data_IF_065289486129
#
_entry.id   IF_065289486129
#
_cell.length_a   1.000
_cell.length_b   1.000
_cell.length_c   1.000
_cell.angle_alpha   90.00
_cell.angle_beta   90.00
_cell.angle_gamma   90.00
#
_symmetry.space_group_name_H-M   'P 1'
#
loop_
_entity.id
_entity.type
_entity.pdbx_description
1 polymer ?
#
# COMPACT_ATOMS: atom_id res chain seq x y z
N UNK A 1 -10.39 -24.01 -6.29
CA UNK A 1 -9.17 -22.80 -6.31
C UNK A 1 -8.06 -22.85 -7.34
N UNK A 2 -8.51 -22.79 -8.88
CA UNK A 2 -7.68 -23.29 -10.11
C UNK A 2 -6.18 -21.78 -9.40
N UNK A 3 -5.02 -22.45 -9.45
CA UNK A 3 -3.90 -21.97 -9.24
C UNK A 3 -4.04 -21.07 -10.65
N UNK A 4 -3.10 -19.59 -9.90
CA UNK A 4 -2.77 -18.89 -10.57
C UNK A 4 -1.65 -19.51 -12.39
N UNK A 5 -2.62 -19.27 -13.40
CA UNK A 5 -2.10 -20.09 -14.48
C UNK A 5 -0.40 -19.17 -14.31
N UNK A 6 0.88 -19.68 -14.60
CA UNK A 6 2.35 -19.68 -14.94
C UNK A 6 2.61 -18.13 -15.95
N UNK A 7 1.69 -18.05 -16.85
CA UNK A 7 1.42 -16.82 -17.93
C UNK A 7 0.96 -15.52 -17.15
N UNK A 8 0.86 -15.09 -15.43
CA UNK A 8 0.21 -14.15 -15.60
C UNK A 8 1.44 -13.75 -14.75
N UNK A 9 1.68 -14.50 -13.49
CA UNK A 9 3.37 -13.87 -13.02
C UNK A 9 4.26 -13.53 -14.20
N UNK A 10 4.73 -14.25 -15.24
CA UNK A 10 5.35 -13.91 -16.26
C UNK A 10 5.05 -12.56 -17.13
N UNK A 11 3.74 -12.05 -17.25
CA UNK A 11 3.53 -11.36 -17.87
C UNK A 11 3.72 -9.91 -17.14
N UNK A 12 3.23 -9.74 -15.84
CA UNK A 12 3.62 -8.93 -14.67
C UNK A 12 5.46 -8.58 -14.61
N UNK A 13 6.11 -9.75 -14.34
CA UNK A 13 7.48 -10.16 -14.89
C UNK A 13 7.88 -8.94 -15.58
N UNK A 14 7.17 -9.55 -16.90
CA UNK A 14 7.83 -8.61 -18.42
C UNK A 14 7.41 -7.34 -18.33
N UNK A 15 6.26 -6.98 -18.16
CA UNK A 15 5.44 -5.85 -17.87
C UNK A 15 6.53 -5.14 -16.80
N UNK A 16 6.99 -5.35 -15.88
CA UNK A 16 7.99 -4.25 -14.88
C UNK A 16 9.53 -4.48 -15.37
N UNK A 17 9.61 -4.46 -16.69
CA UNK A 17 11.02 -4.47 -17.33
C UNK A 17 11.88 -5.92 -16.99
N UNK A 18 11.19 -6.79 -16.27
CA UNK A 18 12.50 -8.17 -15.96
C UNK A 18 13.26 -7.94 -15.25
N UNK A 19 12.99 -6.86 -14.07
CA UNK A 19 13.45 -6.02 -12.89
C UNK A 19 13.14 -6.19 -11.71
N UNK A 20 12.27 -6.65 -11.42
CA UNK A 20 11.18 -7.24 -10.39
C UNK A 20 11.93 -8.62 -9.78
N UNK A 21 11.30 -8.89 -8.32
CA UNK A 21 11.68 -10.12 -7.71
C UNK A 21 10.23 -11.11 -8.30
N UNK A 22 10.96 -12.07 -8.96
CA UNK A 22 9.49 -12.94 -9.14
C UNK A 22 8.91 -14.02 -8.46
N UNK A 23 9.69 -14.48 -7.11
CA UNK A 23 9.05 -15.05 -5.54
C UNK A 23 8.17 -14.12 -5.33
N UNK A 24 7.88 -12.96 -5.20
CA UNK A 24 7.10 -11.79 -4.76
C UNK A 24 5.78 -11.75 -5.52
N UNK A 25 6.33 -11.48 -6.77
CA UNK A 25 5.29 -11.33 -8.01
C UNK A 25 4.11 -12.98 -8.23
N UNK A 26 5.23 -13.95 -7.38
CA UNK A 26 4.30 -15.23 -7.41
C UNK A 26 3.11 -15.46 -6.57
N UNK A 27 3.66 -15.11 -5.32
CA UNK A 27 3.64 -14.33 -4.22
C UNK A 27 1.99 -14.03 -4.17
N UNK A 28 2.11 -12.77 -4.59
CA UNK A 28 1.26 -12.22 -5.00
C UNK A 28 0.12 -12.70 -5.51
N UNK A 29 0.84 -13.60 -6.42
CA UNK A 29 0.08 -13.94 -7.67
C UNK A 29 -0.75 -15.01 -7.10
N UNK A 30 -0.27 -15.86 -6.38
CA UNK A 30 -1.02 -16.85 -5.59
C UNK A 30 -1.89 -17.00 -4.77
N UNK A 31 -1.58 -15.93 -3.80
CA UNK A 31 -2.86 -14.66 -2.55
C UNK A 31 -3.45 -14.37 -3.33
N UNK A 32 -3.82 -13.51 -4.67
CA UNK A 32 -4.50 -12.64 -4.65
C UNK A 32 -6.40 -13.33 -4.90
N UNK A 33 -6.27 -14.47 -5.21
CA UNK A 33 -7.80 -14.83 -4.93
C UNK A 33 -8.51 -15.18 -3.61
N UNK A 34 -7.49 -15.93 -2.62
CA UNK A 34 -7.75 -16.04 -1.06
C UNK A 34 -7.96 -14.50 -0.53
N UNK A 35 -7.27 -13.60 -0.56
CA UNK A 35 -7.20 -12.20 -0.71
C UNK A 35 -8.44 -11.55 -1.16
N UNK A 36 -9.11 -11.75 -2.26
CA UNK A 36 -10.37 -10.92 -2.87
C UNK A 36 -11.45 -11.63 -2.18
N UNK A 37 -11.53 -13.07 -2.05
CA UNK A 37 -12.37 -13.88 -1.08
C UNK A 37 -12.46 -13.48 0.26
N UNK A 38 -11.47 -12.99 1.09
CA UNK A 38 -11.53 -12.28 2.38
C UNK A 38 -12.21 -10.98 2.61
N UNK A 39 -11.82 -9.62 1.11
CA UNK A 39 -11.95 -8.88 1.24
C UNK A 39 -13.55 -8.70 0.98
N UNK A 40 -14.51 -9.38 0.54
CA UNK A 40 -15.31 -9.73 -0.26
C UNK A 40 -16.45 -10.06 1.43
N UNK A 41 -16.25 -11.82 1.36
CA UNK A 41 -16.88 -12.15 2.69
C UNK A 41 -16.56 -12.14 4.39
N UNK A 42 -15.40 -11.62 4.16
CA UNK A 42 -14.92 -11.33 5.60
C UNK A 42 -15.17 -9.81 6.07
N UNK A 43 -14.61 -8.96 5.13
CA UNK A 43 -14.43 -7.97 5.49
C UNK A 43 -15.69 -7.13 5.11
N UNK A 44 -16.38 -7.48 3.77
CA UNK A 44 -17.67 -7.26 3.99
C UNK A 44 -17.65 -6.12 2.47
N UNK A 45 -16.63 -5.76 1.67
CA UNK A 45 -16.01 -5.03 0.62
C UNK A 45 -16.83 -5.62 -0.74
N UNK A 46 -18.83 -4.67 -1.15
CA UNK A 46 -19.29 -5.41 -2.17
C UNK A 46 -18.12 -5.16 -3.94
N UNK A 47 -18.25 -6.08 -4.16
CA UNK A 47 -17.62 -6.27 -5.79
C UNK A 47 -18.61 -6.56 -6.27
N UNK A 48 -18.30 -5.86 -7.97
CA UNK A 48 -19.45 -5.89 -8.91
C UNK A 48 -19.50 -7.48 -9.29
N UNK A 49 -20.21 -8.40 -9.23
CA UNK A 49 -20.35 -9.96 -9.79
C UNK A 49 -20.36 -9.76 -11.35
N UNK A 50 -20.82 -8.62 -12.38
CA UNK A 50 -21.23 -8.98 -13.71
C UNK A 50 -20.01 -8.49 -14.49
N UNK A 51 -19.06 -7.68 -13.85
CA UNK A 51 -18.01 -6.54 -14.42
C UNK A 51 -16.87 -7.24 -13.56
N UNK A 52 -15.60 -7.35 -15.15
CA UNK A 52 -14.28 -7.23 -14.32
C UNK A 52 -13.87 -6.64 -14.78
N UNK A 53 -12.85 -5.94 -14.48
CA UNK A 53 -11.77 -4.40 -15.06
C UNK A 53 -10.71 -4.91 -15.90
N UNK A 54 -10.63 -4.28 -16.71
CA UNK A 54 -9.13 -4.77 -17.72
C UNK A 54 -8.27 -3.29 -17.91
N UNK A 55 -7.25 -3.61 -16.88
CA UNK A 55 -6.32 -2.34 -16.60
C UNK A 55 -5.70 -2.04 -18.15
N UNK A 56 -5.34 -0.56 -18.73
CA UNK A 56 -4.56 -0.57 -19.39
C UNK A 56 -2.90 -0.95 -19.69
N UNK A 57 -2.79 -1.56 -20.59
CA UNK A 57 -1.87 -2.64 -20.54
C UNK A 57 -1.88 -4.24 -20.52
N UNK A 58 -3.29 -4.37 -19.59
CA UNK A 58 -3.39 -5.51 -19.05
C UNK A 58 -3.71 -6.60 -20.59
N UNK A 59 -3.41 -7.91 -20.71
CA UNK A 59 -4.27 -8.57 -21.69
C UNK A 59 -5.13 -9.25 -21.14
N UNK A 60 -5.61 -9.22 -19.76
CA UNK A 60 -6.89 -9.85 -19.74
C UNK A 60 -7.61 -8.76 -18.30
N UNK A 61 -9.15 -9.59 -18.53
CA UNK A 61 -9.76 -8.58 -17.36
C UNK A 61 -9.29 -9.20 -15.77
N UNK A 62 -8.91 -8.19 -14.64
CA UNK A 62 -8.47 -8.49 -13.60
C UNK A 62 -9.01 -7.84 -12.27
N UNK A 63 -9.47 -6.55 -12.71
CA UNK A 63 -9.94 -5.56 -11.76
C UNK A 63 -11.31 -6.02 -11.31
N UNK A 64 -11.14 -5.94 -10.13
CA UNK A 64 -12.64 -5.82 -9.17
C UNK A 64 -13.08 -4.78 -8.62
N UNK A 65 -13.79 -3.78 -9.36
CA UNK A 65 -14.11 -3.10 -8.64
C UNK A 65 -15.85 -3.30 -7.85
N UNK A 66 -15.26 -2.07 -6.88
CA UNK A 66 -16.52 -1.96 -5.68
C UNK A 66 -17.86 -1.51 -6.43
N UNK A 67 -18.84 -2.28 -6.00
CA UNK A 67 -20.52 -2.27 -6.12
C UNK A 67 -20.18 -0.69 -5.30
N UNK A 68 -20.48 0.23 -6.24
CA UNK A 68 -20.69 1.56 -5.74
C UNK A 68 -22.65 1.69 -4.69
N UNK A 69 -23.08 0.96 -5.82
CA UNK A 69 -24.25 1.25 -5.43
C UNK A 69 -25.09 0.11 -4.57
N UNK A 70 -24.62 -0.55 -4.15
CA UNK A 70 -24.49 -1.60 -3.32
C UNK A 70 -23.71 -0.94 -1.76
N UNK A 71 -22.75 -0.69 -2.01
CA UNK A 71 -21.98 0.03 -0.56
C UNK A 71 -23.08 1.33 -0.14
N UNK A 72 -23.19 2.19 -1.18
CA UNK A 72 -23.32 3.66 -1.05
C UNK A 72 -24.77 4.27 -1.10
N UNK A 73 -25.51 3.10 -2.57
CA UNK A 73 -26.78 3.87 -2.65
C UNK A 73 -26.52 4.87 -4.19
N UNK A 74 -25.83 5.22 -4.26
CA UNK A 74 -25.05 6.12 -5.69
C UNK A 74 -24.50 5.27 -6.91
N UNK A 75 -24.13 5.94 -8.03
CA UNK A 75 -23.78 5.07 -8.70
C UNK A 75 -22.17 5.86 -8.75
N UNK A 76 -21.82 7.11 -8.26
CA UNK A 76 -20.63 7.89 -7.90
C UNK A 76 -20.24 8.38 -6.38
N UNK A 77 -19.08 7.13 -6.08
CA UNK A 77 -18.45 7.35 -4.98
C UNK A 77 -17.09 7.24 -5.38
N UNK A 78 -15.86 7.54 -3.84
CA UNK A 78 -14.83 6.81 -3.59
C UNK A 78 -14.86 5.97 -3.56
N UNK A 79 -14.97 4.62 -4.10
CA UNK A 79 -14.53 3.11 -4.10
C UNK A 79 -13.67 2.63 -3.16
N UNK A 80 -11.96 3.52 -3.41
CA UNK A 80 -11.25 3.38 -2.25
C UNK A 80 -11.30 3.76 -1.21
N UNK A 81 -12.21 5.13 -0.76
CA UNK A 81 -13.13 5.37 0.58
C UNK A 81 -13.46 4.17 1.44
N UNK A 82 -14.35 3.18 0.52
CA UNK A 82 -14.90 1.82 0.83
C UNK A 82 -14.24 1.23 1.67
N UNK A 83 -13.39 0.71 0.94
CA UNK A 83 -11.75 -0.41 1.11
C UNK A 83 -11.50 0.24 2.66
N UNK A 84 -11.33 1.13 3.11
CA UNK A 84 -10.47 2.04 4.39
C UNK A 84 -11.63 2.13 5.13
N UNK A 85 -13.38 2.17 4.87
CA UNK A 85 -13.85 2.22 5.76
C UNK A 85 -14.22 0.80 6.71
N UNK A 86 -14.36 -0.08 5.52
CA UNK A 86 -14.53 -1.58 5.85
C UNK A 86 -13.16 -2.03 6.69
N UNK A 87 -12.21 -1.97 6.13
CA UNK A 87 -11.25 -2.43 6.84
C UNK A 87 -10.30 -1.84 8.32
N UNK A 88 -11.05 -0.94 8.38
CA UNK A 88 -10.67 0.18 9.52
C UNK A 88 -11.42 -0.20 10.65
N UNK A 89 -12.87 -0.65 10.55
CA UNK A 89 -14.24 -1.10 11.20
C UNK A 89 -13.59 -2.78 11.57
N UNK A 90 -13.53 -2.99 10.56
CA UNK A 90 -13.07 -4.88 11.09
C UNK A 90 -11.64 -4.76 12.27
N UNK A 91 -11.03 -3.97 11.92
CA UNK A 91 -9.49 -3.88 12.75
C UNK A 91 -9.92 -3.42 14.28
N UNK A 92 -10.49 -2.33 14.19
CA UNK A 92 -11.27 -1.70 15.41
C UNK A 92 -12.07 -2.82 16.35
N UNK A 93 -12.74 -3.58 15.41
CA UNK A 93 -13.75 -4.79 15.98
C UNK A 93 -12.80 -5.60 16.44
N UNK A 94 -11.83 -6.38 16.38
CA UNK A 94 -10.51 -6.61 16.37
C UNK A 94 -9.93 -6.29 17.86
N UNK A 95 -9.53 -4.74 18.01
CA UNK A 95 -9.33 -4.52 19.54
C UNK A 95 -7.88 -3.54 18.68
N UNK A 96 -7.98 -3.30 17.25
CA UNK A 96 -6.97 -2.38 16.84
C UNK A 96 -7.26 -1.11 17.24
N UNK A 97 -6.20 -0.66 17.88
CA UNK A 97 -6.07 0.88 18.29
C UNK A 97 -5.38 1.43 17.13
N UNK A 98 -6.58 2.55 16.32
CA UNK A 98 -5.76 3.59 15.44
C UNK A 98 -5.69 5.06 15.95
N UNK A 99 -4.48 5.02 15.79
CA UNK A 99 -3.77 6.94 16.20
C UNK A 99 -3.57 7.58 14.51
N UNK A 100 -4.62 8.44 14.02
CA UNK A 100 -4.10 9.20 13.70
C UNK A 100 -3.92 10.49 13.60
N UNK A 101 -3.45 11.70 12.88
CA UNK A 101 -2.72 13.17 12.94
C UNK A 101 -1.66 12.65 14.18
N UNK A 102 -0.95 11.76 13.63
CA UNK A 102 0.29 11.28 14.23
C UNK A 102 1.30 10.90 13.69
N UNK A 103 2.00 11.55 13.07
CA UNK A 103 3.28 11.03 12.22
C UNK A 103 4.24 10.63 12.97
N UNK A 104 4.64 9.38 12.62
CA UNK A 104 5.96 8.51 12.89
C UNK A 104 7.31 9.40 12.59
N UNK A 105 8.21 9.81 13.70
CA UNK A 105 9.17 10.60 12.90
C UNK A 105 10.27 9.48 13.24
N UNK A 106 10.24 8.44 14.23
CA UNK A 106 11.70 7.69 14.57
C UNK A 106 11.36 6.28 14.35
N UNK A 107 11.61 5.44 14.15
CA UNK A 107 12.12 3.92 14.40
C UNK A 107 12.53 3.62 16.02
N UNK A 108 12.59 3.40 17.49
CA UNK A 108 13.20 2.85 18.16
C UNK A 108 13.91 1.59 18.02
N UNK A 109 15.14 0.81 18.39
CA UNK A 109 15.91 0.05 18.12
C UNK A 109 16.56 -0.11 19.49
N UNK A 110 15.90 -1.67 19.55
CA UNK A 110 16.91 -1.92 21.07
C UNK A 110 18.52 -2.40 21.10
N UNK A 111 18.65 -2.74 22.54
CA UNK A 111 20.63 -3.22 22.73
C UNK A 111 20.92 -4.54 21.54
N UNK A 112 20.15 -5.18 21.09
CA UNK A 112 20.15 -6.16 20.11
C UNK A 112 20.40 -5.53 18.77
N UNK A 113 19.82 -4.00 18.38
CA UNK A 113 19.84 -3.70 16.75
C UNK A 113 18.51 -4.39 16.33
N UNK A 114 17.41 -4.42 17.16
CA UNK A 114 16.29 -5.08 16.84
C UNK A 114 15.50 -3.60 16.57
N UNK A 115 14.46 -3.40 15.65
CA UNK A 115 13.09 -2.21 15.77
C UNK A 115 12.55 -2.95 16.72
N UNK A 116 12.01 -2.06 17.72
CA UNK A 116 11.20 -2.30 18.78
C UNK A 116 9.95 -1.21 19.53
N UNK A 117 9.74 -0.25 18.16
CA UNK A 117 8.81 0.47 18.20
C UNK A 117 8.82 1.49 17.50
N UNK A 118 8.04 2.91 17.75
CA UNK A 118 8.60 4.04 17.04
C UNK A 118 7.78 5.05 18.18
N UNK A 119 8.10 6.32 17.62
CA UNK A 119 8.26 7.79 18.55
C UNK A 119 6.99 8.20 17.21
N UNK A 120 6.01 8.84 17.55
CA UNK A 120 4.84 9.36 16.33
C UNK A 120 4.97 11.16 16.77
N UNK A 121 4.71 11.76 16.78
CA UNK A 121 4.16 13.17 16.94
C UNK A 121 3.17 13.25 16.92
N UNK A 122 2.00 13.79 17.29
CA UNK A 122 0.26 14.50 17.04
C UNK A 122 0.80 15.78 17.02
N UNK A 123 -0.67 16.59 16.07
CA UNK A 123 -0.37 17.82 15.71
C UNK A 123 -0.52 18.63 16.32
N UNK A 124 -0.83 18.44 17.96
CA UNK A 124 -1.28 19.70 18.81
C UNK A 124 0.40 19.70 19.51
N UNK A 125 1.64 18.68 19.05
CA UNK A 125 2.95 18.88 19.36
C UNK A 125 3.38 17.69 20.56
N UNK A 126 2.35 17.26 20.85
CA UNK A 126 2.67 15.74 22.05
C UNK A 126 3.20 14.78 21.11
N UNK A 127 3.77 13.37 22.06
CA UNK A 127 4.45 12.56 21.38
C UNK A 127 3.45 11.45 22.09
N UNK A 128 4.06 10.37 21.12
CA UNK A 128 3.43 9.26 21.23
C UNK A 128 4.56 8.07 21.17
N UNK A 129 5.44 7.15 22.21
CA UNK A 129 5.83 6.32 21.92
C UNK A 129 5.01 5.13 21.95
N UNK A 130 5.58 4.00 21.43
CA UNK A 130 5.14 2.87 20.84
C UNK A 130 5.58 1.98 21.22
N UNK A 131 6.00 0.84 21.95
CA UNK A 131 6.67 -0.29 22.00
C UNK A 131 5.88 -1.56 21.42
N UNK A 132 6.53 -2.34 20.67
CA UNK A 132 6.26 -3.05 19.74
C UNK A 132 7.09 -4.29 19.54
N UNK A 133 6.65 -5.64 19.53
CA UNK A 133 7.77 -6.61 18.92
C UNK A 133 7.96 -6.98 17.45
N UNK A 134 7.33 -6.26 16.55
CA UNK A 134 7.32 -5.97 15.15
C UNK A 134 6.94 -4.57 14.61
N UNK A 135 7.29 -3.95 13.81
CA UNK A 135 6.76 -2.57 13.18
C UNK A 135 7.07 -3.04 11.70
N UNK A 136 5.55 -2.93 10.93
CA UNK A 136 5.12 -2.73 9.40
C UNK A 136 4.65 -1.47 9.00
N UNK A 137 5.78 -1.06 8.04
CA UNK A 137 6.13 0.28 7.42
C UNK A 137 5.36 -0.01 6.11
N UNK A 138 3.91 0.47 6.39
CA UNK A 138 2.66 0.66 5.06
C UNK A 138 2.54 1.83 4.59
N UNK A 139 3.77 2.80 4.42
CA UNK A 139 3.58 4.48 4.48
C UNK A 139 3.58 4.78 2.98
N UNK A 140 3.27 3.77 2.07
CA UNK A 140 3.27 4.13 0.96
C UNK A 140 4.18 4.26 0.15
N UNK A 141 4.53 5.36 -0.91
CA UNK A 141 5.74 5.68 -1.71
C UNK A 141 5.91 7.71 -1.69
N UNK A 142 6.32 7.59 -2.86
CA UNK A 142 6.84 9.23 -2.15
C UNK A 142 6.98 9.94 -3.89
N UNK A 143 5.91 9.63 -4.29
CA UNK A 143 5.14 10.61 -5.27
C UNK A 143 4.43 12.04 -5.06
N UNK A 144 4.31 12.67 -4.22
CA UNK A 144 4.10 13.43 -3.61
C UNK A 144 5.37 14.50 -3.28
N UNK A 145 5.92 14.10 -2.85
CA UNK A 145 7.12 14.55 -2.70
C UNK A 145 8.14 15.31 -3.81
N UNK A 146 8.33 15.78 -4.47
CA UNK A 146 9.12 16.78 -5.62
C UNK A 146 10.36 16.63 -5.23
N UNK A 147 10.67 16.83 -4.45
CA UNK A 147 12.40 16.92 -4.03
C UNK A 147 13.24 14.89 -4.24
N UNK A 148 12.11 13.91 -3.86
CA UNK A 148 12.63 12.92 -3.87
C UNK A 148 12.16 12.43 -5.31
N UNK A 149 11.31 12.80 -5.63
CA UNK A 149 10.81 12.47 -7.46
C UNK A 149 12.37 13.27 -8.09
N UNK A 150 12.25 14.09 -8.29
CA UNK A 150 13.53 15.13 -8.78
C UNK A 150 14.82 14.50 -8.66
N UNK A 151 15.27 14.28 -7.02
CA UNK A 151 16.25 13.37 -7.16
C UNK A 151 16.71 11.86 -7.35
N UNK A 152 15.62 11.13 -7.47
CA UNK A 152 15.68 9.43 -8.09
C UNK A 152 15.49 9.64 -9.32
N UNK A 153 14.51 10.76 -10.27
CA UNK A 153 14.56 10.47 -11.41
C UNK A 153 16.11 11.33 -12.01
N UNK A 154 16.72 11.12 -11.31
CA UNK A 154 18.03 12.40 -11.54
C UNK A 154 17.84 13.61 -12.63
N UNK A 155 17.21 14.63 -12.00
CA UNK A 155 16.14 15.92 -12.47
C UNK A 155 15.46 15.61 -13.99
N UNK A 156 15.38 14.46 -14.51
CA UNK A 156 14.17 14.19 -15.67
C UNK A 156 13.05 14.53 -15.14
N UNK A 157 12.28 14.17 -14.09
CA UNK A 157 11.16 14.70 -13.72
C UNK A 157 10.77 16.06 -12.30
N UNK A 158 10.87 17.19 -13.50
CA UNK A 158 9.82 18.45 -13.11
C UNK A 158 9.12 18.76 -12.76
N UNK A 159 8.11 17.99 -13.13
CA UNK A 159 7.00 18.48 -12.91
C UNK A 159 6.14 17.80 -11.05
N UNK A 160 5.28 18.72 -10.64
CA UNK A 160 4.25 18.19 -9.24
C UNK A 160 3.36 17.50 -9.64
N UNK A 161 2.86 17.01 -10.90
CA UNK A 161 1.89 16.32 -11.40
C UNK A 161 1.80 14.83 -11.18
N UNK A 162 1.38 14.71 -9.88
CA UNK A 162 0.72 12.89 -9.33
C UNK A 162 -0.68 13.17 -9.28
N UNK A 163 -1.01 11.63 -9.10
CA UNK A 163 -2.34 10.67 -8.72
C UNK A 163 -2.34 10.20 -7.45
N UNK A 164 -1.31 10.39 -6.91
CA UNK A 164 -0.97 9.91 -5.58
C UNK A 164 -1.55 10.84 -4.32
N UNK A 165 -1.77 10.27 -3.14
CA UNK A 165 -2.19 10.96 -1.95
C UNK A 165 -1.52 11.88 -1.46
N UNK A 166 -1.51 13.13 -1.39
CA UNK A 166 -0.62 13.75 -0.72
C UNK A 166 0.26 13.24 0.30
N UNK A 167 -0.06 12.55 0.75
CA UNK A 167 0.64 12.01 1.99
C UNK A 167 1.74 10.85 1.38
N UNK A 168 1.74 10.54 0.65
CA UNK A 168 3.09 9.53 -0.27
C UNK A 168 4.01 10.90 -0.34
N UNK A 169 4.80 10.93 0.90
CA UNK A 169 6.04 11.65 0.72
C UNK A 169 7.62 10.86 1.36
N UNK A 170 7.02 9.84 1.17
CA UNK A 170 8.62 9.20 0.85
C UNK A 170 8.57 9.16 3.07
N UNK A 171 8.45 9.03 4.17
CA UNK A 171 8.44 9.13 5.42
C UNK A 171 9.35 7.80 5.52
N UNK A 172 8.29 6.76 5.02
CA UNK A 172 8.92 5.32 5.24
C UNK A 172 10.04 4.94 4.69
N UNK A 173 10.67 5.79 3.82
CA UNK A 173 12.05 5.64 2.95
C UNK A 173 13.17 5.74 4.09
N UNK A 174 13.06 7.17 4.47
CA UNK A 174 13.69 7.77 5.47
C UNK A 174 13.81 6.65 7.09
N UNK A 175 12.99 6.40 7.30
CA UNK A 175 12.17 5.91 8.48
C UNK A 175 13.29 4.57 8.38
N UNK A 176 13.42 3.78 7.40
CA UNK A 176 13.87 2.20 6.57
C UNK A 176 15.46 2.83 6.67
N UNK A 177 15.67 3.25 6.19
CA UNK A 177 17.31 4.14 6.00
C UNK A 177 17.33 4.03 7.67
N UNK A 178 17.46 5.24 8.35
CA UNK A 178 17.64 5.20 9.83
C UNK A 178 18.11 4.23 10.76
N UNK A 179 17.20 3.04 10.24
CA UNK A 179 17.36 1.72 10.95
C UNK A 179 18.01 1.19 10.36
N UNK A 180 18.79 0.98 9.46
CA UNK A 180 20.11 0.36 8.02
C UNK A 180 19.36 -0.79 7.18
N UNK A 181 17.83 -0.02 6.54
CA UNK A 181 16.88 -0.54 5.37
C UNK A 181 18.03 -0.10 4.51
N UNK A 182 18.10 -1.13 3.53
CA UNK A 182 18.31 -0.48 1.93
C UNK A 182 17.09 -0.25 0.86
N UNK A 183 17.59 0.54 0.39
CA UNK A 183 16.41 1.32 -0.67
C UNK A 183 16.93 0.81 -2.19
N UNK A 184 15.64 -0.06 -2.78
CA UNK A 184 16.43 -0.57 -4.22
C UNK A 184 14.89 0.32 -4.94
N UNK A 185 15.00 0.13 -6.16
CA UNK A 185 14.31 0.58 -7.40
C UNK A 185 13.35 1.91 -7.40
N UNK A 186 14.51 2.87 -6.77
CA UNK A 186 14.22 4.42 -6.10
C UNK A 186 13.60 5.41 -7.26
N UNK A 187 14.31 4.35 -8.96
CA UNK A 187 14.21 5.31 -9.84
C UNK A 187 13.28 4.79 -11.07
N UNK A 188 12.31 3.96 -10.24
CA UNK A 188 11.38 3.53 -11.40
C UNK A 188 9.95 4.33 -11.32
N UNK A 189 9.31 4.71 -12.34
CA UNK A 189 8.29 5.23 -12.57
C UNK A 189 7.18 5.05 -12.88
#
# INVERSE_FOLDING_TARGET
SAAPSPRWSLQTYIGGGSIDNIELIETYANGAVDALDWLENTIGVPFKNDYIFMAIGGKWARGHQVDLIAATGKESDNGGRIYIEKLQNYAENLGTTIETNAKVTTLTVGDDGAVNGCIAQRTDGSTITVNAKTVILATGGYAASSDLVYKYSNGAITTKLTSCAATSTGDGLALAENVGGSLINLDQF
#
